data_IF_727540167252
#
_entry.id   IF_727540167252
#
_cell.length_a   1.000
_cell.length_b   1.000
_cell.length_c   1.000
_cell.angle_alpha   90.00
_cell.angle_beta   90.00
_cell.angle_gamma   90.00
#
_symmetry.space_group_name_H-M   'P 1'
#
loop_
_entity.id
_entity.type
_entity.pdbx_description
1 polymer ?
#
# COMPACT_ATOMS: atom_id res chain seq x y z
N UNK A 1 -12.42 -13.52 -23.11
CA UNK A 1 -11.33 -13.54 -23.19
C UNK A 1 -10.92 -13.67 -21.35
N UNK A 2 -9.44 -14.10 -21.62
CA UNK A 2 -8.68 -15.05 -20.51
C UNK A 2 -8.28 -14.05 -19.73
N UNK A 3 -8.90 -13.71 -18.56
CA UNK A 3 -8.61 -12.38 -17.68
C UNK A 3 -6.78 -12.49 -17.50
N UNK A 4 -6.45 -13.48 -16.94
CA UNK A 4 -4.76 -13.83 -17.17
C UNK A 4 -3.88 -13.20 -18.39
N UNK A 5 -4.63 -13.59 -19.02
CA UNK A 5 -3.95 -13.03 -20.33
C UNK A 5 -4.14 -11.42 -20.27
N UNK A 6 -5.02 -10.95 -20.30
CA UNK A 6 -4.95 -9.03 -20.13
C UNK A 6 -4.18 -9.09 -19.05
N UNK A 7 -3.55 -9.60 -18.18
CA UNK A 7 -2.79 -9.44 -16.70
C UNK A 7 -1.58 -9.33 -17.08
N UNK A 8 -1.10 -10.63 -17.86
CA UNK A 8 0.01 -10.71 -18.97
C UNK A 8 0.46 -10.00 -19.89
N UNK A 9 -0.35 -9.19 -21.13
CA UNK A 9 -0.53 -8.13 -21.55
C UNK A 9 -0.04 -7.15 -20.73
N UNK A 10 -0.84 -7.05 -20.16
CA UNK A 10 -0.03 -5.44 -19.13
C UNK A 10 0.85 -5.17 -18.03
N UNK A 11 1.51 -6.44 -17.92
CA UNK A 11 2.60 -6.63 -17.10
C UNK A 11 3.95 -6.82 -18.60
N UNK A 12 3.99 -7.10 -19.81
CA UNK A 12 4.58 -7.04 -20.44
C UNK A 12 4.98 -5.56 -21.58
N UNK A 13 3.73 -4.70 -21.08
CA UNK A 13 3.83 -3.44 -21.30
C UNK A 13 4.63 -2.56 -20.15
N UNK A 14 4.68 -2.90 -19.07
CA UNK A 14 5.23 -2.44 -18.11
C UNK A 14 3.46 -1.36 -17.43
N UNK A 15 2.50 -2.03 -18.10
CA UNK A 15 1.49 -1.08 -17.75
C UNK A 15 0.63 -1.45 -16.56
N UNK A 16 1.11 -2.49 -15.93
CA UNK A 16 0.57 -2.83 -14.41
C UNK A 16 0.72 -2.30 -12.99
N UNK A 17 0.12 -1.80 -12.59
CA UNK A 17 0.62 -0.94 -10.79
C UNK A 17 -0.02 -2.30 -10.17
N UNK A 18 1.20 -2.47 -9.17
CA UNK A 18 0.29 -3.16 -7.84
C UNK A 18 -0.31 -2.34 -6.48
N UNK A 19 -1.17 -2.81 -6.21
CA UNK A 19 -1.58 -2.18 -5.04
C UNK A 19 -2.21 -3.40 -3.58
N UNK A 20 -1.24 -3.17 -2.77
CA UNK A 20 -1.13 -4.76 -1.69
C UNK A 20 -1.89 -3.62 -0.29
N UNK A 21 -2.41 -4.81 -0.26
CA UNK A 21 -2.99 -4.64 1.40
C UNK A 21 -2.66 -5.22 1.96
N UNK A 22 -3.27 -5.41 3.61
CA UNK A 22 -2.06 -5.41 4.67
C UNK A 22 -2.59 -7.82 4.56
N UNK A 23 -2.92 -8.10 3.83
CA UNK A 23 -2.93 -9.70 3.79
C UNK A 23 -2.00 -9.89 3.04
N UNK A 24 -1.06 -9.77 2.22
CA UNK A 24 0.09 -9.44 1.47
C UNK A 24 1.37 -9.76 2.72
N UNK A 25 0.93 -8.49 3.76
CA UNK A 25 1.62 -8.62 5.08
C UNK A 25 1.74 -9.96 6.28
N UNK A 26 0.65 -10.39 5.86
CA UNK A 26 0.16 -11.52 6.79
C UNK A 26 0.68 -12.83 6.50
N UNK A 27 1.44 -12.94 5.48
CA UNK A 27 1.60 -14.34 4.59
C UNK A 27 2.35 -14.25 5.72
N UNK A 28 3.63 -13.57 5.93
CA UNK A 28 5.03 -14.06 7.04
C UNK A 28 5.32 -12.93 8.10
N UNK A 29 4.04 -12.25 8.27
CA UNK A 29 4.25 -11.38 9.76
C UNK A 29 4.09 -12.30 10.87
N UNK A 30 4.64 -12.26 12.00
CA UNK A 30 4.02 -13.01 12.92
C UNK A 30 3.14 -12.54 13.99
N UNK A 31 2.61 -13.47 15.14
CA UNK A 31 0.98 -13.42 15.41
C UNK A 31 1.32 -12.13 16.38
N UNK A 32 1.84 -11.67 16.50
CA UNK A 32 1.82 -10.15 17.36
C UNK A 32 2.02 -8.74 16.44
N UNK A 33 2.37 -8.94 15.45
CA UNK A 33 2.30 -7.77 14.38
C UNK A 33 0.66 -7.93 13.98
N UNK A 34 -0.16 -6.40 13.89
CA UNK A 34 -1.24 -6.15 13.46
C UNK A 34 -1.06 -6.43 11.97
N UNK A 35 -1.84 -6.94 11.15
CA UNK A 35 -2.13 -7.18 9.89
C UNK A 35 -3.64 -7.15 8.87
N UNK A 36 -4.45 -5.96 10.28
CA UNK A 36 -5.63 -6.07 9.51
C UNK A 36 -6.34 -4.49 10.64
N UNK A 37 -6.84 -3.83 9.71
CA UNK A 37 -7.50 -2.65 10.60
C UNK A 37 -7.71 -2.99 12.09
N UNK A 38 -8.98 -4.04 12.16
CA UNK A 38 -9.20 -4.50 13.45
C UNK A 38 -7.99 -5.07 14.31
N UNK A 39 -7.05 -5.62 13.72
CA UNK A 39 -5.72 -6.26 14.80
C UNK A 39 -4.91 -4.70 14.83
N UNK A 40 -4.69 -3.84 14.49
CA UNK A 40 -3.93 -2.70 15.05
C UNK A 40 -5.26 -2.30 16.12
N UNK A 41 -6.48 -1.87 15.74
CA UNK A 41 -7.27 -1.24 17.24
C UNK A 41 -6.99 -1.96 18.33
N UNK A 42 -7.06 -3.72 18.40
CA UNK A 42 -7.35 -4.43 19.11
C UNK A 42 -5.88 -4.28 20.09
N UNK A 43 -4.76 -4.13 18.84
CA UNK A 43 -3.35 -3.29 19.61
C UNK A 43 -3.18 -2.57 20.33
N UNK A 44 -4.01 -1.07 20.17
CA UNK A 44 -4.06 -0.20 20.73
C UNK A 44 -5.00 -0.24 21.95
N UNK A 45 -6.33 -1.12 22.26
CA UNK A 45 -6.96 -1.44 22.99
C UNK A 45 -6.28 -2.31 24.38
N UNK A 46 -5.02 -3.07 24.35
CA UNK A 46 -3.83 -3.46 24.89
C UNK A 46 -2.86 -2.60 25.42
N UNK A 47 -2.34 -1.40 24.45
CA UNK A 47 -1.70 -0.78 25.27
C UNK A 47 -2.32 0.48 26.22
N UNK A 48 -3.51 0.43 25.68
CA UNK A 48 -4.57 2.13 26.21
C UNK A 48 -5.33 1.76 26.44
N UNK A 49 -6.05 2.29 27.74
CA UNK A 49 -7.58 2.19 27.99
C UNK A 49 -8.91 2.81 26.81
N UNK A 50 -9.27 2.25 26.49
CA UNK A 50 -9.72 3.04 25.28
C UNK A 50 -11.26 3.07 25.48
N UNK A 51 -12.04 4.46 25.35
CA UNK A 51 -13.01 4.19 25.80
C UNK A 51 -14.32 3.75 24.62
N UNK A 52 -15.36 3.35 24.84
CA UNK A 52 -16.15 2.33 24.01
C UNK A 52 -16.54 2.83 22.70
N UNK A 53 -16.63 3.73 22.32
CA UNK A 53 -16.38 4.71 20.83
C UNK A 53 -15.26 4.06 20.14
N UNK A 54 -13.94 4.23 20.89
CA UNK A 54 -12.63 4.29 20.41
C UNK A 54 -11.76 2.52 19.86
N UNK A 55 -12.75 1.45 20.62
CA UNK A 55 -12.93 0.14 20.54
C UNK A 55 -12.98 -0.49 19.46
N UNK A 56 -12.50 -1.45 18.40
CA UNK A 56 -12.52 -1.87 17.40
C UNK A 56 -12.43 -0.89 15.76
N UNK A 57 -11.71 0.25 16.10
CA UNK A 57 -11.94 1.34 15.16
C UNK A 57 -9.91 1.74 15.89
N UNK A 58 -9.18 1.87 14.41
CA UNK A 58 -7.67 1.75 14.76
C UNK A 58 -7.57 3.51 14.48
N UNK A 59 -8.68 3.90 13.68
CA UNK A 59 -8.25 5.72 13.36
C UNK A 59 -8.64 6.15 14.99
N UNK A 60 -9.73 6.07 15.47
CA UNK A 60 -10.96 6.54 16.40
C UNK A 60 -9.75 6.24 17.62
N UNK A 61 -9.43 5.22 17.62
CA UNK A 61 -8.23 4.65 18.79
C UNK A 61 -7.11 5.49 19.16
N UNK A 62 -6.56 5.64 17.93
CA UNK A 62 -5.01 6.89 17.70
C UNK A 62 -5.56 8.23 17.77
N UNK A 63 -6.40 8.73 17.63
CA UNK A 63 -6.94 10.47 17.99
C UNK A 63 -7.12 10.32 19.27
N UNK A 64 -7.89 9.20 20.31
CA UNK A 64 -7.81 8.86 21.55
C UNK A 64 -6.48 9.14 22.20
N UNK A 65 -5.75 8.34 21.91
CA UNK A 65 -4.42 8.05 22.37
C UNK A 65 -3.43 9.19 21.91
N UNK A 66 -3.80 10.43 20.93
CA UNK A 66 -3.26 11.49 20.57
C UNK A 66 -3.50 12.59 21.27
N UNK A 67 -4.83 12.86 21.42
CA UNK A 67 -5.72 13.83 22.31
C UNK A 67 -4.98 13.42 23.73
N UNK A 68 -5.00 13.12 24.49
CA UNK A 68 -5.06 12.35 25.71
C UNK A 68 -3.17 12.46 26.45
N UNK A 69 -2.37 11.71 25.01
CA UNK A 69 -1.29 11.43 25.70
C UNK A 69 -0.32 12.14 24.26
N UNK A 70 -0.44 12.75 23.37
CA UNK A 70 0.07 13.60 22.34
C UNK A 70 1.08 12.58 21.28
N UNK A 71 0.93 13.42 20.21
CA UNK A 71 1.34 12.37 19.18
C UNK A 71 2.96 11.46 19.22
N UNK A 72 3.62 12.11 20.13
CA UNK A 72 4.95 10.97 20.68
C UNK A 72 4.52 9.73 20.79
N UNK A 73 3.53 9.77 21.97
CA UNK A 73 2.91 8.32 22.37
C UNK A 73 2.68 7.74 21.07
N UNK A 74 1.64 7.75 20.74
CA UNK A 74 0.80 7.43 19.32
C UNK A 74 2.36 6.72 18.23
N UNK A 75 3.28 7.73 17.97
CA UNK A 75 4.13 6.78 17.16
C UNK A 75 5.20 6.16 17.88
N UNK A 76 4.98 5.88 19.30
CA UNK A 76 6.16 5.26 20.14
C UNK A 76 5.10 4.06 20.04
N UNK A 77 3.92 3.78 20.32
CA UNK A 77 3.01 2.46 20.07
C UNK A 77 2.91 1.60 18.49
N UNK A 78 3.23 2.66 17.44
CA UNK A 78 2.91 2.82 16.49
C UNK A 78 4.02 1.86 15.95
N UNK A 79 5.13 2.25 16.67
CA UNK A 79 6.78 1.75 16.56
C UNK A 79 6.62 0.54 17.60
N UNK A 80 6.14 0.51 18.29
CA UNK A 80 6.18 -0.89 18.85
C UNK A 80 5.37 -1.62 18.55
N UNK A 81 3.87 -1.34 17.34
CA UNK A 81 3.22 -2.51 16.47
C UNK A 81 3.83 -3.06 15.44
N UNK A 82 5.03 -2.69 15.08
CA UNK A 82 5.66 -3.18 13.89
C UNK A 82 7.40 -3.16 14.47
N UNK A 83 7.64 -3.09 15.85
CA UNK A 83 9.44 -3.57 15.86
C UNK A 83 9.81 -4.94 15.82
N UNK A 84 9.24 -5.61 15.66
CA UNK A 84 9.75 -7.50 14.51
C UNK A 84 9.36 -6.71 13.44
N UNK A 85 10.62 -6.83 12.51
CA UNK A 85 10.39 -6.25 11.18
C UNK A 85 9.76 -7.96 10.47
N UNK A 86 8.83 -7.63 9.01
CA UNK A 86 8.00 -8.59 8.77
C UNK A 86 9.11 -8.79 7.42
N UNK A 87 9.75 -10.03 7.18
CA UNK A 87 10.33 -10.17 6.16
C UNK A 87 9.50 -10.63 5.11
N UNK A 88 10.28 -9.97 3.89
CA UNK A 88 9.53 -10.48 2.65
C UNK A 88 9.23 -11.37 2.01
N UNK A 89 7.73 -11.50 1.77
CA UNK A 89 6.95 -12.71 1.49
C UNK A 89 7.62 -13.26 -0.09
N UNK A 90 7.35 -14.57 0.12
CA UNK A 90 7.43 -14.66 -1.91
C UNK A 90 6.94 -13.74 -3.12
N UNK A 91 5.44 -13.90 -2.61
CA UNK A 91 5.06 -12.48 -3.34
C UNK A 91 5.35 -11.10 -3.24
N UNK A 92 6.10 -10.70 -2.70
CA UNK A 92 6.54 -9.42 -2.23
C UNK A 92 8.12 -9.96 -3.76
N UNK A 93 8.80 -10.45 -3.09
CA UNK A 93 10.23 -11.22 -4.38
C UNK A 93 9.77 -10.61 -5.73
N UNK A 94 8.33 -12.23 -5.82
CA UNK A 94 8.19 -11.94 -7.19
C UNK A 94 7.72 -10.37 -7.89
N UNK A 95 6.56 -10.00 -7.16
CA UNK A 95 6.36 -8.37 -7.44
C UNK A 95 7.52 -7.62 -7.50
N UNK A 96 8.63 -7.50 -7.03
CA UNK A 96 9.71 -6.76 -6.92
C UNK A 96 10.58 -7.42 -8.32
N UNK A 97 10.61 -8.59 -8.72
CA UNK A 97 11.53 -9.19 -9.44
C UNK A 97 10.80 -8.75 -10.91
N UNK A 98 9.02 -8.32 -11.13
CA UNK A 98 9.18 -7.77 -12.26
C UNK A 98 9.37 -6.56 -12.46
N UNK A 99 9.84 -5.42 -11.82
CA UNK A 99 10.08 -4.07 -11.85
C UNK A 99 8.95 -3.14 -12.45
N UNK A 100 8.11 -3.50 -11.57
CA UNK A 100 6.71 -2.51 -12.05
C UNK A 100 6.95 -1.37 -11.74
N UNK A 101 6.08 -0.48 -12.46
CA UNK A 101 6.28 1.32 -12.94
C UNK A 101 5.89 2.18 -11.35
N UNK A 102 4.97 1.29 -10.37
CA UNK A 102 4.04 2.10 -9.39
C UNK A 102 4.03 0.67 -8.50
N UNK A 103 3.96 0.73 -7.21
CA UNK A 103 3.57 -0.38 -6.35
C UNK A 103 2.94 0.82 -5.37
N UNK A 104 1.35 0.42 -4.66
CA UNK A 104 0.72 1.31 -3.71
C UNK A 104 0.65 0.30 -2.97
N UNK A 105 1.58 0.66 -1.64
CA UNK A 105 1.63 -0.03 -0.58
C UNK A 105 0.64 0.29 0.74
N UNK A 106 -0.27 -0.28 1.17
CA UNK A 106 -1.45 1.18 2.33
C UNK A 106 -0.94 0.20 3.56
N UNK A 107 -0.25 -0.81 3.35
CA UNK A 107 0.18 -0.69 5.06
C UNK A 107 1.43 -0.63 5.44
N UNK A 108 1.60 -0.69 6.44
CA UNK A 108 2.67 0.36 7.74
C UNK A 108 3.91 -0.77 8.18
N UNK A 109 3.80 -1.86 8.06
CA UNK A 109 5.42 -2.78 7.80
C UNK A 109 6.63 -2.56 6.46
N UNK A 110 7.47 -3.02 6.70
CA UNK A 110 8.70 -2.36 5.51
C UNK A 110 8.91 -3.38 4.82
N UNK A 111 8.26 -4.58 4.56
CA UNK A 111 8.26 -5.85 3.82
C UNK A 111 8.64 -6.24 2.42
N UNK A 112 7.75 -4.73 1.49
CA UNK A 112 8.02 -4.62 -0.12
C UNK A 112 9.22 -3.79 0.13
N UNK A 113 9.74 -2.88 0.64
CA UNK A 113 10.81 -2.11 0.86
C UNK A 113 12.14 -3.29 0.97
N UNK A 114 12.15 -3.85 1.64
CA UNK A 114 13.22 -5.10 1.30
C UNK A 114 13.29 -5.99 0.39
N UNK A 115 11.74 -6.01 0.24
CA UNK A 115 12.01 -7.22 -0.68
C UNK A 115 12.55 -6.26 -2.44
N UNK A 116 12.64 -5.24 -2.84
CA UNK A 116 13.02 -4.37 -3.65
C UNK A 116 14.62 -4.05 -3.67
N UNK A 117 15.03 -3.63 -1.75
CA UNK A 117 16.19 -3.71 -1.70
C UNK A 117 16.94 -5.14 -1.59
N UNK A 118 16.82 -6.01 -2.55
CA UNK A 118 17.54 -7.11 -2.46
C UNK A 118 18.07 -7.27 -3.89
N UNK A 119 17.19 -6.81 -4.95
CA UNK A 119 17.74 -6.48 -6.37
C UNK A 119 18.93 -5.18 -6.45
N UNK A 120 20.12 -4.96 -6.15
CA UNK A 120 20.86 -4.21 -6.18
C UNK A 120 21.32 -3.39 -7.36
N UNK A 121 20.76 -3.84 -8.48
CA UNK A 121 20.37 -3.36 -9.88
C UNK A 121 19.13 -2.47 -9.96
N UNK A 122 18.51 -2.95 -9.55
CA UNK A 122 16.85 -2.41 -9.39
C UNK A 122 16.97 -0.50 -9.20
N UNK A 123 16.82 0.11 -9.76
CA UNK A 123 16.85 1.70 -9.51
C UNK A 123 15.57 2.01 -8.49
N UNK A 124 15.02 2.07 -7.53
CA UNK A 124 14.21 2.36 -7.38
C UNK A 124 13.76 3.48 -6.11
N UNK A 125 13.15 4.10 -6.09
CA UNK A 125 13.07 4.54 -4.39
C UNK A 125 11.49 4.75 -4.08
N UNK A 126 10.97 5.38 -2.82
CA UNK A 126 10.26 5.58 -1.78
C UNK A 126 9.26 6.55 -1.68
N UNK A 127 8.13 6.84 -1.75
CA UNK A 127 7.37 8.18 -1.29
C UNK A 127 6.55 7.77 -0.11
N UNK A 128 6.65 7.98 1.07
CA UNK A 128 5.61 8.18 2.11
C UNK A 128 4.75 9.46 2.39
N UNK A 129 3.23 8.97 2.61
CA UNK A 129 2.52 10.09 3.55
C UNK A 129 2.63 10.45 4.87
N UNK A 130 2.85 11.76 5.29
CA UNK A 130 3.34 12.47 6.61
C UNK A 130 2.50 13.35 7.20
N UNK A 131 2.49 12.92 8.40
CA UNK A 131 1.57 13.93 9.85
C UNK A 131 2.09 15.32 9.25
N UNK A 132 0.81 15.76 8.90
CA UNK A 132 1.34 17.42 8.36
C UNK A 132 1.13 18.22 9.76
N UNK A 133 0.42 17.87 10.47
CA UNK A 133 0.77 18.58 11.99
C UNK A 133 2.49 18.71 12.67
N UNK A 134 3.23 17.71 12.07
CA UNK A 134 4.56 17.58 12.97
C UNK A 134 5.46 18.59 11.63
N UNK A 135 5.65 18.99 11.29
CA UNK A 135 6.08 20.04 9.89
C UNK A 135 5.53 21.10 9.69
N UNK A 136 6.18 22.23 10.32
CA UNK A 136 5.43 23.70 9.86
C UNK A 136 5.31 24.22 8.82
N UNK A 137 5.26 23.31 8.11
CA UNK A 137 5.49 23.46 6.07
C UNK A 137 3.96 22.84 5.89
N UNK A 138 3.76 23.12 4.47
CA UNK A 138 2.75 22.64 4.12
C UNK A 138 2.69 21.41 3.38
N UNK A 139 3.27 20.72 3.31
CA UNK A 139 3.66 19.19 2.82
C UNK A 139 2.76 17.77 3.11
N UNK A 140 2.74 17.05 2.45
CA UNK A 140 1.86 15.71 2.18
C UNK A 140 2.25 14.61 2.82
N UNK A 141 4.05 14.65 2.17
CA UNK A 141 4.67 12.95 1.44
C UNK A 141 6.36 13.71 1.69
N UNK A 142 6.70 12.68 1.97
CA UNK A 142 8.31 12.70 1.46
C UNK A 142 9.04 11.34 0.83
N UNK A 143 9.94 11.85 -0.16
CA UNK A 143 10.76 10.93 -1.14
C UNK A 143 12.01 10.36 0.24
N UNK A 144 12.26 9.10 -0.14
CA UNK A 144 13.16 8.27 0.31
C UNK A 144 13.80 7.53 -0.80
N UNK A 145 15.37 7.47 -0.72
CA UNK A 145 15.75 6.44 -1.62
C UNK A 145 15.59 4.78 -1.37
N UNK A 146 16.68 4.23 -1.81
CA UNK A 146 16.91 3.10 -1.76
C UNK A 146 17.71 2.83 -0.43
N UNK A 147 18.71 3.84 -0.12
CA UNK A 147 19.39 3.41 0.92
C UNK A 147 18.43 3.77 2.23
N UNK A 148 16.97 4.59 2.51
CA UNK A 148 16.32 5.15 3.20
C UNK A 148 16.73 6.84 3.65
N UNK A 149 17.59 7.75 2.60
CA UNK A 149 17.94 9.06 3.02
C UNK A 149 16.85 9.38 2.43
N UNK A 150 16.34 10.42 2.73
CA UNK A 150 15.31 11.82 2.43
C UNK A 150 15.98 12.38 1.37
N UNK A 151 15.46 12.29 0.00
CA UNK A 151 15.85 13.41 -1.13
C UNK A 151 14.79 13.78 -1.95
N UNK A 152 15.42 15.09 -2.90
CA UNK A 152 14.24 15.91 -3.47
C UNK A 152 13.39 15.10 -3.94
N UNK A 153 12.03 16.22 -4.64
CA UNK A 153 10.84 15.20 -5.05
C UNK A 153 11.61 14.70 -6.58
N UNK A 154 12.50 15.74 -7.47
CA UNK A 154 13.04 16.01 -8.72
C UNK A 154 13.76 14.87 -8.75
N UNK A 155 14.44 13.80 -7.43
CA UNK A 155 15.08 12.46 -7.73
C UNK A 155 13.80 11.60 -8.58
N UNK A 156 12.70 11.58 -7.97
CA UNK A 156 11.51 10.12 -8.15
C UNK A 156 11.38 10.16 -9.76
N UNK A 157 11.64 11.21 -10.49
CA UNK A 157 11.68 10.66 -11.74
C UNK A 157 12.37 9.66 -12.34
N UNK A 158 13.63 9.48 -12.11
CA UNK A 158 14.67 8.83 -12.57
C UNK A 158 14.56 7.72 -12.31
N UNK A 159 13.51 7.07 -10.90
CA UNK A 159 13.47 5.65 -10.36
C UNK A 159 12.71 4.85 -11.66
N UNK A 160 13.46 3.37 -11.96
CA UNK A 160 12.61 2.65 -12.58
C UNK A 160 11.00 2.20 -11.87
N UNK A 161 11.14 1.95 -10.45
CA UNK A 161 10.09 1.34 -9.65
C UNK A 161 10.14 2.28 -8.47
N UNK A 162 8.47 3.02 -7.77
CA UNK A 162 7.81 3.64 -7.12
C UNK A 162 7.29 3.06 -6.54
N UNK A 163 7.70 2.97 -5.37
CA UNK A 163 6.82 2.43 -3.87
C UNK A 163 6.03 3.22 -3.34
N UNK A 164 5.02 3.69 -3.19
CA UNK A 164 3.94 4.87 -2.59
C UNK A 164 3.31 3.85 -1.45
N UNK A 165 3.83 4.19 -0.66
CA UNK A 165 3.25 4.43 1.06
C UNK A 165 1.90 5.16 1.52
N UNK A 166 1.14 5.44 1.07
CA UNK A 166 0.24 6.51 1.23
C UNK A 166 -0.49 6.86 2.30
N UNK A 167 -0.31 5.93 3.61
CA UNK A 167 -0.31 5.81 4.90
C UNK A 167 0.88 6.24 5.80
N UNK A 168 1.91 6.08 5.19
CA UNK A 168 3.66 6.18 5.88
C UNK A 168 3.61 4.85 6.04
N UNK A 169 5.00 4.38 6.95
CA UNK A 169 5.49 3.36 7.02
C UNK A 169 6.44 3.51 8.81
N UNK A 170 6.76 2.02 8.95
CA UNK A 170 7.63 2.12 10.29
C UNK A 170 9.04 2.29 9.86
N UNK A 171 9.48 2.17 8.27
CA UNK A 171 10.96 2.20 7.76
C UNK A 171 11.04 3.13 6.50
N UNK A 172 11.66 4.12 6.32
CA UNK A 172 12.94 4.03 7.26
C UNK A 172 12.69 5.67 8.63
N UNK A 173 11.25 6.15 8.09
CA UNK A 173 11.52 7.40 9.29
C UNK A 173 10.49 7.73 10.00
N UNK A 174 9.44 5.90 10.11
CA UNK A 174 8.17 5.94 11.11
C UNK A 174 7.36 6.69 10.89
N UNK A 175 6.96 7.36 9.81
CA UNK A 175 6.00 8.21 9.64
C UNK A 175 4.22 7.20 9.38
N UNK A 176 3.61 8.00 10.18
CA UNK A 176 2.30 7.40 10.24
C UNK A 176 1.10 8.52 10.22
N UNK A 177 -0.06 8.38 9.06
CA UNK A 177 -1.54 8.75 8.61
C UNK A 177 -2.18 7.37 9.48
N UNK A 178 -2.57 7.62 10.79
CA UNK A 178 -3.17 6.74 11.47
C UNK A 178 -4.30 7.35 12.24
N UNK A 179 -4.43 8.72 12.49
CA UNK A 179 -5.51 8.91 13.99
C UNK A 179 -6.52 10.03 12.63
N UNK A 180 -7.73 10.03 13.43
CA UNK A 180 -9.05 10.87 12.67
C UNK A 180 -8.24 11.98 11.97
N UNK A 181 -7.75 12.87 12.86
CA UNK A 181 -7.25 14.55 12.38
C UNK A 181 -6.28 14.30 11.34
N UNK A 182 -5.35 13.01 10.94
CA UNK A 182 -4.36 12.71 10.09
C UNK A 182 -5.41 12.93 8.43
N UNK A 183 -6.26 12.30 8.79
CA UNK A 183 -7.70 11.62 8.06
C UNK A 183 -8.36 12.96 7.49
N UNK A 184 -8.66 13.59 8.20
CA UNK A 184 -9.87 14.77 8.14
C UNK A 184 -8.95 15.35 6.96
N UNK A 185 -7.34 15.55 7.73
CA UNK A 185 -6.53 17.09 6.90
C UNK A 185 -6.46 16.15 5.30
N UNK A 186 -6.43 15.28 5.38
CA UNK A 186 -5.82 14.72 4.17
C UNK A 186 -6.97 14.69 3.17
N UNK A 187 -8.27 14.44 3.43
CA UNK A 187 -9.22 14.09 2.85
C UNK A 187 -10.29 15.51 2.29
N UNK A 188 -9.59 16.51 2.93
CA UNK A 188 -10.26 17.95 2.31
C UNK A 188 -9.43 17.98 1.34
N UNK A 189 -8.40 17.93 1.03
CA UNK A 189 -7.53 18.31 -0.59
C UNK A 189 -8.02 17.07 -1.15
N UNK A 190 -7.59 15.61 -0.93
CA UNK A 190 -7.41 14.33 -1.40
C UNK A 190 -8.48 14.42 -3.25
N UNK A 191 -9.55 15.35 -3.17
CA UNK A 191 -10.38 15.10 -4.19
C UNK A 191 -9.91 16.07 -5.62
N UNK A 192 -9.40 17.12 -5.07
CA UNK A 192 -8.27 17.63 -6.08
C UNK A 192 -6.72 17.32 -6.29
N UNK A 193 -6.15 16.09 -5.57
CA UNK A 193 -5.42 15.18 -5.66
C UNK A 193 -4.14 15.67 -5.26
N UNK A 194 -4.15 16.75 -4.26
CA UNK A 194 -2.98 18.14 -3.69
C UNK A 194 -2.11 16.58 -2.50
N UNK A 195 -2.41 15.98 -1.93
CA UNK A 195 -2.34 14.80 -1.24
C UNK A 195 -1.25 14.14 -1.51
N UNK A 196 -1.70 13.37 -3.26
CA UNK A 196 -1.06 12.15 -4.09
C UNK A 196 0.11 12.88 -4.85
N UNK A 197 1.32 12.19 -4.92
CA UNK A 197 2.47 12.87 -5.48
C UNK A 197 2.44 13.10 -6.87
N UNK A 198 2.69 14.13 -7.59
CA UNK A 198 2.86 13.77 -8.69
C UNK A 198 3.34 13.02 -10.31
N UNK A 199 4.42 12.15 -9.47
CA UNK A 199 4.99 11.18 -9.93
C UNK A 199 3.87 9.72 -9.54
N UNK A 200 3.38 10.09 -8.45
CA UNK A 200 2.17 8.50 -8.55
C UNK A 200 1.31 9.05 -9.49
N UNK A 201 0.38 10.39 -10.07
CA UNK A 201 -0.53 11.06 -10.72
C UNK A 201 -0.44 10.46 -12.21
N UNK A 202 1.08 10.56 -12.68
CA UNK A 202 1.87 10.59 -13.57
C UNK A 202 1.64 9.06 -13.93
N UNK A 203 2.16 8.32 -13.80
CA UNK A 203 2.95 6.86 -13.59
C UNK A 203 1.35 6.09 -13.62
N UNK A 204 0.62 6.46 -12.56
CA UNK A 204 -1.18 5.62 -12.71
C UNK A 204 -1.65 5.72 -13.97
N UNK A 205 -1.43 7.00 -14.71
CA UNK A 205 -2.43 7.38 -16.25
C UNK A 205 -1.88 6.20 -16.88
N UNK A 206 -0.84 5.84 -17.00
CA UNK A 206 -0.99 4.67 -18.39
C UNK A 206 -1.14 3.42 -18.04
N UNK A 207 -1.21 3.32 -16.34
CA UNK A 207 -1.35 1.88 -15.65
C UNK A 207 -3.10 1.36 -15.01
N UNK A 208 -3.24 -0.14 -15.20
CA UNK A 208 -4.40 -0.77 -14.53
C UNK A 208 -3.68 -1.03 -13.08
N UNK A 209 -4.33 -1.54 -12.47
CA UNK A 209 -4.21 -1.65 -10.59
C UNK A 209 -4.61 -2.88 -10.42
N UNK A 210 -3.78 -4.32 -10.24
CA UNK A 210 -3.77 -5.27 -9.51
C UNK A 210 -4.01 -5.16 -7.93
N UNK A 211 -4.99 -5.01 -7.29
CA UNK A 211 -5.11 -5.17 -6.31
C UNK A 211 -4.81 -6.18 -5.57
N UNK A 212 -4.24 -6.54 -4.14
CA UNK A 212 -3.82 -7.93 -3.87
C UNK A 212 -3.71 -7.48 -2.49
N UNK A 213 -4.72 -8.87 -2.13
CA UNK A 213 -4.74 -8.47 -0.03
C UNK A 213 -5.49 -7.59 0.22
N UNK A 214 -6.04 -6.93 -0.27
CA UNK A 214 -7.61 -5.47 -0.28
C UNK A 214 -8.22 -6.04 0.35
N UNK A 215 -9.07 -5.66 1.64
CA UNK A 215 -10.19 -6.11 1.93
C UNK A 215 -11.54 -5.06 1.61
N UNK A 216 -10.95 -3.78 1.36
CA UNK A 216 -12.00 -2.59 1.29
C UNK A 216 -13.06 -2.59 1.69
N UNK A 217 -13.40 -3.41 2.87
CA UNK A 217 -14.14 -3.04 4.19
C UNK A 217 -14.35 -1.75 5.06
N UNK A 218 -13.34 -1.14 5.15
CA UNK A 218 -13.24 0.30 5.90
C UNK A 218 -13.68 1.20 4.38
N UNK A 219 -14.29 2.41 5.12
CA UNK A 219 -14.69 3.56 4.24
C UNK A 219 -13.46 4.59 3.65
N UNK A 220 -12.56 4.48 4.65
CA UNK A 220 -11.15 5.42 4.66
C UNK A 220 -10.37 4.48 3.68
N UNK A 221 -10.07 3.29 3.52
CA UNK A 221 -9.17 2.79 2.65
C UNK A 221 -9.86 3.11 1.54
N UNK A 222 -11.26 2.95 0.43
CA UNK A 222 -12.07 2.73 -0.07
C UNK A 222 -11.53 3.99 -0.73
N UNK A 223 -11.87 5.33 0.38
CA UNK A 223 -11.63 6.27 -0.27
C UNK A 223 -10.04 6.88 -0.93
N UNK A 224 -9.06 6.43 -0.08
CA UNK A 224 -7.55 6.47 -0.54
C UNK A 224 -7.50 6.09 -2.03
N UNK A 225 -7.42 4.39 -2.06
CA UNK A 225 -7.58 3.64 -3.40
C UNK A 225 -8.41 4.30 -4.34
N UNK A 226 -9.57 4.83 -4.23
CA UNK A 226 -10.53 5.20 -5.04
C UNK A 226 -9.68 6.89 -5.66
N UNK A 227 -9.38 7.35 -4.85
CA UNK A 227 -8.61 8.88 -5.10
C UNK A 227 -7.02 8.57 -5.96
N UNK A 228 -6.09 7.32 -5.53
CA UNK A 228 -4.75 6.90 -6.06
C UNK A 228 -5.13 6.32 -7.57
N UNK A 229 -6.36 5.71 -7.66
CA UNK A 229 -6.01 5.12 -8.91
C UNK A 229 -6.95 6.06 -9.93
N UNK A 230 -7.85 7.20 -9.48
CA UNK A 230 -8.27 8.27 -10.41
C UNK A 230 -7.78 8.26 -11.53
N UNK A 231 -8.03 8.71 -12.84
CA UNK A 231 -7.67 8.51 -14.01
C UNK A 231 -6.35 7.65 -14.35
N UNK A 232 -6.14 6.52 -13.80
CA UNK A 232 -5.55 5.59 -14.43
C UNK A 232 -6.46 4.76 -15.54
N UNK A 233 -5.49 3.74 -15.89
CA UNK A 233 -6.47 2.72 -17.06
C UNK A 233 -7.30 1.85 -16.81
N UNK A 234 -8.49 1.71 -16.78
CA UNK A 234 -9.40 0.62 -16.34
C UNK A 234 -9.47 -0.36 -17.39
N UNK A 235 -9.65 -1.47 -17.47
CA UNK A 235 -10.23 -2.21 -16.13
C UNK A 235 -9.05 -2.20 -14.85
N UNK A 236 -9.28 -2.45 -13.82
CA UNK A 236 -8.74 -3.01 -13.01
C UNK A 236 -8.70 -4.13 -11.97
N UNK A 237 -8.16 -5.39 -11.41
CA UNK A 237 -8.16 -6.30 -10.50
C UNK A 237 -7.97 -6.40 -9.87
N UNK A 238 -8.98 -7.20 -8.90
CA UNK A 238 -8.53 -7.41 -7.55
C UNK A 238 -8.97 -8.38 -7.07
N UNK A 239 -8.10 -9.18 -6.44
CA UNK A 239 -7.88 -10.33 -5.39
C UNK A 239 -9.01 -10.45 -4.59
N UNK A 240 -10.60 -11.18 -4.84
CA UNK A 240 -11.23 -10.69 -4.05
C UNK A 240 -12.41 -12.50 -3.39
N UNK A 241 -12.47 -12.86 -2.53
CA UNK A 241 -14.00 -13.33 -2.31
C UNK A 241 -15.23 -13.07 -2.76
N UNK A 242 -15.41 -13.45 -4.40
CA UNK A 242 -16.74 -12.86 -4.76
C UNK A 242 -17.74 -13.47 -3.82
N UNK A 243 -18.27 -14.22 -3.32
CA UNK A 243 -18.94 -14.82 -2.32
C UNK A 243 -19.41 -13.94 -0.97
N UNK A 244 -18.32 -13.68 -1.07
CA UNK A 244 -18.47 -13.03 0.69
C UNK A 244 -18.66 -11.33 0.90
N UNK A 245 -18.66 -10.91 -0.44
CA UNK A 245 -18.17 -9.47 -0.74
C UNK A 245 -19.59 -8.16 -0.30
N UNK A 246 -19.54 -7.59 0.88
CA UNK A 246 -20.66 -7.00 1.04
C UNK A 246 -20.93 -5.82 0.20
N UNK A 247 -22.67 -5.42 0.23
CA UNK A 247 -23.14 -4.60 -0.77
C UNK A 247 -21.76 -3.10 -0.85
N UNK A 248 -21.16 -2.84 -0.22
CA UNK A 248 -20.49 -1.66 -0.30
C UNK A 248 -19.30 -2.08 -0.84
N UNK A 249 -18.68 -2.87 -0.65
CA UNK A 249 -17.09 -3.72 -1.93
C UNK A 249 -17.82 -3.93 -2.57
N UNK A 250 -19.09 -4.52 -3.37
CA UNK A 250 -19.76 -4.87 -4.60
C UNK A 250 -19.48 -3.55 -5.53
N UNK A 251 -20.57 -2.73 -4.67
CA UNK A 251 -20.18 -1.15 -5.27
C UNK A 251 -18.96 -0.36 -5.39
N UNK A 252 -18.00 -0.80 -4.78
CA UNK A 252 -16.70 0.12 -5.02
C UNK A 252 -16.30 -0.48 -6.17
N UNK A 253 -16.00 -1.50 -6.21
CA UNK A 253 -15.15 -2.60 -7.36
C UNK A 253 -15.91 -2.51 -8.72
N UNK A 254 -17.43 -2.24 -8.90
CA UNK A 254 -18.42 -1.73 -10.27
C UNK A 254 -17.82 -0.46 -9.93
N UNK A 255 -18.10 0.75 -9.72
CA UNK A 255 -18.22 1.85 -9.86
C UNK A 255 -16.29 2.40 -10.14
N UNK A 256 -15.84 1.67 -9.40
CA UNK A 256 -14.14 1.80 -9.90
C UNK A 256 -13.41 0.85 -11.17
N UNK A 257 -14.50 0.25 -11.96
CA UNK A 257 -13.90 -0.88 -13.06
C UNK A 257 -13.30 -2.02 -12.57
N UNK A 258 -13.28 -1.93 -11.52
CA UNK A 258 -12.07 -3.39 -10.97
C UNK A 258 -13.11 -5.02 -10.93
N UNK A 259 -12.93 -5.38 -11.94
CA UNK A 259 -12.98 -6.95 -12.62
C UNK A 259 -12.22 -7.86 -11.37
N UNK A 260 -13.26 -8.35 -10.67
CA UNK A 260 -13.18 -9.25 -9.35
C UNK A 260 -12.62 -10.66 -9.91
N UNK A 261 -11.34 -10.94 -9.49
CA UNK A 261 -10.41 -12.41 -9.57
C UNK A 261 -10.67 -13.21 -8.43
N UNK A 262 -11.36 -14.16 -8.38
CA UNK A 262 -11.11 -15.17 -7.33
C UNK A 262 -10.21 -15.79 -7.52
N UNK A 263 -9.23 -15.96 -7.21
CA UNK A 263 -7.72 -16.41 -6.67
C UNK A 263 -7.78 -15.92 -5.73
N UNK A 264 -7.05 -17.14 -4.99
CA UNK A 264 -5.85 -16.85 -4.01
C UNK A 264 -4.59 -16.42 -3.72
N UNK A 265 -3.90 -15.58 -2.76
CA UNK A 265 -2.51 -15.22 -3.01
C UNK A 265 -1.75 -16.09 -3.23
N UNK A 266 -1.64 -17.55 -3.26
CA UNK A 266 -0.98 -18.78 -3.62
C UNK A 266 -1.27 -18.17 -5.21
N UNK A 267 -2.36 -18.46 -5.21
CA UNK A 267 -2.39 -18.82 -7.32
C UNK A 267 -2.17 -17.80 -7.69
N UNK A 268 -1.98 -16.18 -7.67
CA UNK A 268 -1.72 -15.29 -8.39
C UNK A 268 0.23 -15.80 -7.99
N UNK A 269 0.56 -15.52 -6.83
CA UNK A 269 2.32 -16.24 -6.64
C UNK A 269 2.99 -17.27 -7.82
N UNK A 270 1.56 -18.13 -7.88
CA UNK A 270 2.25 -19.42 -8.79
C UNK A 270 2.17 -18.91 -10.20
N UNK A 271 1.39 -18.22 -10.62
CA UNK A 271 1.23 -17.41 -11.96
C UNK A 271 1.77 -16.31 -12.36
N UNK A 272 2.19 -15.40 -11.29
CA UNK A 272 3.85 -14.30 -11.49
C UNK A 272 5.11 -14.91 -11.72
N UNK A 273 5.09 -16.34 -11.21
CA UNK A 273 6.14 -17.01 -11.17
C UNK A 273 6.32 -17.66 -12.38
N UNK A 274 5.19 -18.28 -12.82
CA UNK A 274 5.34 -18.50 -14.17
C UNK A 274 6.03 -17.82 -15.51
N UNK A 275 4.96 -16.15 -15.22
CA UNK A 275 5.17 -15.48 -16.05
C UNK A 275 6.66 -15.09 -16.14
N UNK A 276 7.32 -15.17 -15.34
CA UNK A 276 8.80 -14.60 -14.55
C UNK A 276 9.62 -15.62 -15.49
N UNK A 277 9.42 -16.62 -15.31
CA UNK A 277 9.67 -17.95 -15.80
C UNK A 277 10.17 -17.65 -17.32
N UNK A 278 8.81 -17.91 -17.63
CA UNK A 278 8.39 -17.64 -19.30
C UNK A 278 10.02 -16.36 -19.85
N UNK A 279 9.17 -15.46 -19.43
CA UNK A 279 9.93 -13.79 -20.17
C UNK A 279 11.49 -14.35 -19.77
N UNK A 280 12.22 -15.04 -18.88
CA UNK A 280 13.85 -15.38 -18.41
C UNK A 280 14.02 -16.32 -19.50
N UNK A 281 13.65 -16.99 -19.93
CA UNK A 281 13.39 -18.22 -21.15
C UNK A 281 13.99 -17.55 -22.30
N UNK A 282 12.98 -16.57 -22.53
CA UNK A 282 12.89 -16.08 -23.81
C UNK A 282 13.95 -14.77 -24.12
N UNK A 283 14.63 -14.20 -23.07
CA UNK A 283 15.60 -13.36 -23.24
C UNK A 283 16.86 -14.34 -23.23
N UNK A 284 16.98 -15.57 -23.24
CA UNK A 284 17.97 -16.47 -22.96
C UNK A 284 18.01 -16.51 -24.53
N UNK A 285 17.16 -16.92 -25.21
CA UNK A 285 16.82 -17.24 -26.38
C UNK A 285 17.33 -16.13 -27.32
N UNK A 286 17.66 -15.56 -27.54
CA UNK A 286 17.72 -14.18 -27.87
C UNK A 286 19.47 -13.78 -27.86
#
# INVERSE_FOLDING_TARGET
MDILSDISDHLSRQALAFYLGPDVTAITANQWTPVSIKGLADFFGKKVALPKRAKGNPWAAAQYIESRRHRKTLTAIMNAAFENPVPPSPLHQLIAALHPPLIVDSWYDGAMRQALSQDKTLNWGEIQGINHAAINEYRWFTAYDATGEEVPMESVKEWQTLLYKPHGSVSPHQNYLISDSDYVEVLTEIDIQTPIPESVQERRSSCSFLFIGCHFDDQMLRSFARQIIKRSKAPHFALVDIENLTRNERRFLEEMQIIALPLSLKKIADFLSDYLSSTLLERRAE
#
